data_IF_175995378113
#
_entry.id   IF_175995378113
#
_cell.length_a   1.000
_cell.length_b   1.000
_cell.length_c   1.000
_cell.angle_alpha   90.00
_cell.angle_beta   90.00
_cell.angle_gamma   90.00
#
_symmetry.space_group_name_H-M   'P 1'
#
loop_
_entity.id
_entity.type
_entity.pdbx_description
1 polymer ?
#
# COMPACT_ATOMS: atom_id res chain seq x y z
N UNK A 1 -51.24 43.66 30.33
CA UNK A 1 -50.15 43.67 29.05
C UNK A 1 -49.20 43.47 29.43
N UNK A 2 -48.62 42.66 29.76
CA UNK A 2 -47.74 41.67 29.74
C UNK A 2 -46.56 40.92 28.10
N UNK A 3 -45.96 42.04 28.54
CA UNK A 3 -44.79 41.78 27.09
C UNK A 3 -43.67 41.08 27.60
N UNK A 4 -44.13 39.89 25.88
CA UNK A 4 -42.87 38.09 26.35
C UNK A 4 -41.77 39.20 25.69
N UNK A 5 -40.51 39.43 26.67
CA UNK A 5 -39.39 39.31 26.54
C UNK A 5 -39.13 38.45 26.14
N UNK A 6 -38.26 38.43 24.97
CA UNK A 6 -37.88 36.68 23.80
C UNK A 6 -36.40 36.69 24.20
N UNK A 7 -35.33 35.50 24.96
CA UNK A 7 -34.16 35.42 25.06
C UNK A 7 -33.37 35.42 23.84
N UNK A 8 -32.70 36.56 23.65
CA UNK A 8 -31.61 36.61 22.42
C UNK A 8 -30.59 35.69 22.48
N UNK A 9 -30.92 35.02 22.23
CA UNK A 9 -29.78 33.52 22.05
C UNK A 9 -28.96 34.28 21.46
N UNK A 10 -27.98 34.91 21.79
CA UNK A 10 -26.16 35.53 21.45
C UNK A 10 -24.98 34.08 21.40
N UNK A 11 -25.04 33.40 20.07
CA UNK A 11 -23.94 32.42 19.44
C UNK A 11 -22.66 33.35 19.88
N UNK A 12 -22.12 33.39 20.93
CA UNK A 12 -20.56 33.47 20.84
C UNK A 12 -20.04 32.36 19.89
N UNK A 13 -19.97 33.18 18.64
CA UNK A 13 -18.79 32.00 17.56
C UNK A 13 -17.36 32.65 18.02
N UNK A 14 -16.59 32.59 19.13
CA UNK A 14 -15.29 32.45 19.53
C UNK A 14 -15.23 31.36 18.26
N UNK A 15 -14.62 31.62 16.69
CA UNK A 15 -13.74 30.69 15.99
C UNK A 15 -12.58 30.63 16.51
N UNK A 16 -12.37 29.41 17.51
CA UNK A 16 -11.15 28.98 18.02
C UNK A 16 -10.51 29.02 16.57
N UNK A 17 -9.71 29.61 16.38
CA UNK A 17 -8.97 29.25 15.11
C UNK A 17 -7.60 27.81 15.97
N UNK A 18 -8.11 26.62 15.19
CA UNK A 18 -7.48 25.10 15.78
C UNK A 18 -6.46 25.58 15.26
N UNK A 19 -5.29 25.80 15.32
CA UNK A 19 -3.89 25.65 15.23
C UNK A 19 -3.62 24.28 14.49
N UNK A 20 -3.44 23.88 13.49
CA UNK A 20 -3.76 22.62 12.68
C UNK A 20 -2.05 21.63 13.40
N UNK A 21 -2.26 21.15 14.35
CA UNK A 21 -0.93 20.66 14.66
C UNK A 21 -0.70 19.57 13.71
N UNK A 22 0.21 19.51 12.28
CA UNK A 22 0.59 18.66 11.57
C UNK A 22 1.76 17.67 12.22
N UNK A 23 1.34 16.87 12.50
CA UNK A 23 1.89 15.39 13.37
C UNK A 23 2.82 14.83 12.07
N UNK A 24 4.48 15.61 11.86
CA UNK A 24 5.21 15.19 11.11
C UNK A 24 5.75 13.56 11.51
N UNK A 25 5.51 13.03 12.31
CA UNK A 25 6.65 11.96 12.85
C UNK A 25 5.62 11.00 11.84
N UNK A 26 4.15 11.31 12.51
CA UNK A 26 3.32 10.09 11.75
C UNK A 26 3.44 9.75 10.53
N UNK A 27 3.29 11.43 9.78
CA UNK A 27 3.00 11.63 8.56
C UNK A 27 4.54 10.73 7.44
N UNK A 28 5.47 11.15 7.90
CA UNK A 28 6.76 10.49 7.79
C UNK A 28 6.82 8.80 7.50
N UNK A 29 6.28 8.47 8.69
CA UNK A 29 5.97 6.89 8.53
C UNK A 29 5.35 6.33 7.92
N UNK A 30 4.41 6.98 6.89
CA UNK A 30 3.52 6.65 5.88
C UNK A 30 4.09 7.17 4.68
N UNK A 31 4.64 7.88 4.53
CA UNK A 31 5.66 7.91 3.57
C UNK A 31 6.85 7.17 2.76
N UNK A 32 7.11 6.78 4.28
CA UNK A 32 8.22 5.87 4.20
C UNK A 32 7.98 4.66 4.16
N UNK A 33 6.43 4.00 4.45
CA UNK A 33 6.24 2.65 4.52
C UNK A 33 5.83 2.78 2.87
N UNK A 34 5.04 3.72 2.57
CA UNK A 34 4.66 4.12 0.86
C UNK A 34 6.24 4.12 -0.13
N UNK A 35 7.23 4.13 0.20
CA UNK A 35 8.82 4.45 -0.47
C UNK A 35 9.20 3.24 -0.73
N UNK A 36 9.05 2.19 0.50
CA UNK A 36 9.42 0.72 0.72
C UNK A 36 8.76 -0.04 0.05
N UNK A 37 7.58 0.23 -0.40
CA UNK A 37 6.28 -0.33 -1.29
C UNK A 37 7.26 0.13 -2.53
N UNK A 38 7.02 1.20 -2.86
CA UNK A 38 7.35 1.46 -4.52
C UNK A 38 8.75 1.26 -4.65
N UNK A 39 9.66 1.22 -4.21
CA UNK A 39 11.00 0.73 -4.43
C UNK A 39 11.70 -0.07 -3.94
N UNK A 40 11.14 -0.99 -3.00
CA UNK A 40 11.51 -2.26 -2.58
C UNK A 40 10.33 -3.51 -3.47
N UNK A 41 9.16 -3.36 -3.34
CA UNK A 41 8.13 -4.02 -4.19
C UNK A 41 8.54 -4.23 -4.96
N UNK A 42 8.45 -3.26 -6.19
CA UNK A 42 8.35 -3.15 -7.35
C UNK A 42 9.92 -2.68 -7.93
N UNK A 43 10.90 -2.87 -7.05
CA UNK A 43 12.19 -3.25 -7.97
C UNK A 43 12.31 -4.55 -7.58
N UNK A 44 12.03 -5.20 -6.45
CA UNK A 44 11.97 -7.02 -6.52
C UNK A 44 11.06 -7.50 -7.69
N UNK A 45 10.44 -7.04 -8.32
CA UNK A 45 9.41 -7.18 -9.16
C UNK A 45 10.14 -7.24 -10.30
N UNK A 46 10.81 -5.93 -10.60
CA UNK A 46 11.59 -5.44 -11.86
C UNK A 46 12.79 -6.34 -12.36
N UNK A 47 13.58 -6.41 -11.36
CA UNK A 47 14.68 -7.37 -11.02
C UNK A 47 14.45 -8.68 -11.64
N UNK A 48 13.03 -9.14 -11.09
CA UNK A 48 13.04 -10.56 -12.22
C UNK A 48 12.51 -10.23 -13.94
N UNK A 49 11.73 -9.33 -13.88
CA UNK A 49 11.21 -8.86 -15.13
C UNK A 49 11.78 -8.54 -15.85
N UNK A 50 13.28 -7.78 -15.96
CA UNK A 50 14.77 -7.80 -16.55
C UNK A 50 16.04 -9.23 -16.77
N UNK A 51 15.62 -9.94 -15.76
CA UNK A 51 16.52 -10.99 -15.91
C UNK A 51 15.71 -12.40 -16.80
N UNK A 52 16.00 -12.97 -17.51
CA UNK A 52 15.21 -14.05 -18.39
C UNK A 52 15.89 -15.32 -17.12
N UNK A 53 14.74 -15.58 -16.92
CA UNK A 53 14.96 -17.27 -15.86
C UNK A 53 14.97 -18.68 -16.57
N UNK A 54 14.70 -18.39 -17.68
CA UNK A 54 15.05 -19.88 -18.34
C UNK A 54 16.29 -19.66 -19.35
N UNK A 55 17.28 -18.17 -19.41
CA UNK A 55 18.91 -18.43 -19.91
C UNK A 55 19.36 -17.92 -19.05
N UNK A 56 19.11 -17.82 -18.23
CA UNK A 56 20.18 -17.43 -16.69
C UNK A 56 21.29 -18.26 -16.11
N UNK A 57 20.93 -19.37 -16.49
CA UNK A 57 21.91 -20.67 -16.02
C UNK A 57 23.22 -20.98 -16.83
N UNK A 58 23.53 -19.84 -18.15
CA UNK A 58 24.31 -19.73 -18.95
C UNK A 58 24.52 -18.47 -19.36
N UNK A 59 23.99 -17.58 -19.69
CA UNK A 59 24.02 -16.50 -19.90
C UNK A 59 23.31 -15.23 -19.77
N UNK A 60 24.07 -13.71 -18.34
CA UNK A 60 23.78 -13.10 -17.88
C UNK A 60 23.39 -12.08 -19.02
N UNK A 61 22.27 -11.85 -20.18
CA UNK A 61 22.52 -11.14 -20.66
C UNK A 61 20.59 -10.37 -20.37
N UNK A 62 21.11 -9.01 -20.66
CA UNK A 62 19.88 -8.22 -20.36
C UNK A 62 18.62 -8.18 -21.17
N UNK A 63 17.75 -8.04 -21.06
CA UNK A 63 16.34 -8.14 -22.19
C UNK A 63 16.14 -7.39 -22.23
N UNK A 64 15.85 -6.87 -23.29
CA UNK A 64 15.22 -5.24 -23.85
C UNK A 64 14.00 -4.81 -23.60
N UNK A 65 13.16 -3.91 -23.23
CA UNK A 65 12.01 -3.89 -22.38
C UNK A 65 11.12 -4.39 -23.75
N UNK A 66 11.41 -4.36 -25.10
CA UNK A 66 10.59 -4.46 -25.85
C UNK A 66 10.05 -6.04 -25.87
N UNK A 67 11.22 -7.26 -24.92
CA UNK A 67 11.13 -8.77 -24.74
C UNK A 67 10.19 -8.54 -23.44
N UNK A 68 9.98 -7.84 -22.40
CA UNK A 68 9.45 -7.75 -21.15
C UNK A 68 7.72 -8.36 -21.22
N UNK A 69 8.13 -9.27 -20.36
CA UNK A 69 6.55 -9.64 -19.93
C UNK A 69 6.04 -8.97 -18.96
N UNK A 70 4.70 -7.91 -19.75
CA UNK A 70 4.46 -6.84 -19.21
C UNK A 70 3.10 -7.41 -18.50
N UNK A 71 2.85 -8.55 -18.47
CA UNK A 71 1.43 -8.83 -17.49
C UNK A 71 2.18 -9.07 -15.70
N UNK A 72 3.83 -9.55 -15.80
CA UNK A 72 4.23 -9.41 -14.77
C UNK A 72 3.85 -7.94 -13.59
N UNK A 73 3.50 -6.53 -13.99
CA UNK A 73 3.45 -5.53 -13.92
C UNK A 73 2.39 -5.40 -12.92
N UNK A 74 1.19 -5.81 -13.75
CA UNK A 74 0.06 -5.95 -13.40
C UNK A 74 -0.33 -7.35 -12.07
N UNK A 75 -0.02 -8.43 -12.25
CA UNK A 75 -0.33 -9.51 -11.71
C UNK A 75 1.34 -10.41 -11.12
N UNK A 76 1.31 -9.26 -10.57
CA UNK A 76 3.50 -9.57 -10.01
C UNK A 76 2.91 -10.91 -8.84
N UNK A 77 2.28 -12.00 -8.71
CA UNK A 77 2.21 -13.12 -8.17
C UNK A 77 2.75 -14.11 -9.12
N UNK A 78 2.95 -13.41 -10.00
CA UNK A 78 3.59 -14.93 -11.03
C UNK A 78 4.99 -14.90 -11.09
N UNK A 79 5.21 -13.47 -10.63
CA UNK A 79 6.97 -13.81 -9.93
C UNK A 79 7.09 -13.66 -8.33
N UNK A 80 6.28 -14.26 -7.71
CA UNK A 80 6.03 -14.37 -6.41
C UNK A 80 7.22 -16.25 -6.07
N UNK A 81 6.65 -17.03 -7.06
CA UNK A 81 7.94 -18.56 -7.08
C UNK A 81 9.01 -17.81 -6.92
N UNK A 82 9.39 -17.18 -7.49
CA UNK A 82 10.97 -16.83 -8.47
C UNK A 82 11.63 -15.82 -7.53
N UNK A 83 10.85 -15.17 -6.92
CA UNK A 83 11.50 -14.19 -5.69
C UNK A 83 11.38 -14.58 -4.70
N UNK A 84 11.16 -16.01 -4.24
CA UNK A 84 11.16 -16.78 -3.04
C UNK A 84 9.84 -16.09 -2.01
N UNK A 85 9.05 -15.40 -2.74
CA UNK A 85 7.55 -14.82 -2.25
C UNK A 85 7.79 -13.44 -1.50
N UNK A 86 8.77 -12.87 -1.84
CA UNK A 86 9.60 -11.74 -0.99
C UNK A 86 8.74 -10.17 -1.29
N UNK A 87 8.28 -10.20 -2.42
CA UNK A 87 7.58 -8.76 -2.37
C UNK A 87 6.27 -9.01 -1.36
N UNK A 88 5.95 -10.00 -1.00
CA UNK A 88 4.74 -9.91 -0.61
C UNK A 88 4.94 -10.65 1.10
N UNK A 89 6.34 -10.72 1.34
CA UNK A 89 7.24 -10.96 2.57
C UNK A 89 7.07 -8.85 2.93
N UNK A 90 7.53 -8.44 2.46
CA UNK A 90 8.11 -7.07 2.23
C UNK A 90 6.38 -6.11 2.77
N UNK A 91 5.69 -6.18 1.83
CA UNK A 91 4.20 -5.54 1.85
C UNK A 91 3.72 -6.20 3.19
N UNK A 92 3.50 -7.51 3.55
CA UNK A 92 3.15 -8.06 4.95
C UNK A 92 3.89 -7.27 5.96
N UNK A 93 5.31 -6.89 5.97
CA UNK A 93 6.25 -6.72 6.96
C UNK A 93 5.69 -5.03 7.20
N UNK A 94 5.65 -4.56 6.29
CA UNK A 94 5.24 -3.12 6.05
C UNK A 94 3.94 -2.82 6.78
N UNK A 95 2.80 -3.27 6.30
CA UNK A 95 1.35 -3.38 6.82
C UNK A 95 1.43 -3.82 8.22
N UNK A 96 2.14 -4.90 9.00
CA UNK A 96 2.36 -5.19 9.60
C UNK A 96 2.66 -3.65 11.09
N UNK A 97 4.32 -3.26 10.57
CA UNK A 97 4.79 -2.29 11.24
C UNK A 97 4.38 -1.09 10.91
N UNK A 98 3.93 -0.53 9.99
CA UNK A 98 2.65 0.60 10.09
C UNK A 98 1.69 0.55 11.25
N UNK A 99 0.74 -0.70 11.07
CA UNK A 99 -0.13 -0.55 12.33
C UNK A 99 0.64 -0.99 13.71
N UNK A 100 1.35 -1.51 13.92
CA UNK A 100 2.34 -1.91 15.20
C UNK A 100 2.74 -0.22 15.51
N UNK A 101 3.41 0.57 15.03
CA UNK A 101 3.91 1.62 15.57
C UNK A 101 2.49 2.83 15.64
N UNK A 102 1.63 2.50 14.70
CA UNK A 102 0.49 3.90 15.04
C UNK A 102 -0.56 3.25 16.35
N UNK A 103 -0.71 4.50 17.25
CA UNK A 103 -1.50 5.04 18.70
C UNK A 103 -2.64 3.94 18.53
N UNK A 104 -3.23 4.16 17.74
CA UNK A 104 -4.47 3.73 17.39
C UNK A 104 -4.69 2.57 16.41
N UNK A 105 -4.46 1.68 16.55
CA UNK A 105 -4.22 0.42 15.52
C UNK A 105 -5.22 0.51 14.28
N UNK A 106 -6.04 1.11 14.14
CA UNK A 106 -7.66 0.84 13.63
C UNK A 106 -6.66 2.06 12.33
N UNK A 107 -6.18 3.25 12.38
CA UNK A 107 -5.66 3.77 11.42
C UNK A 107 -4.47 3.14 10.87
N UNK A 108 -3.77 2.60 11.50
CA UNK A 108 -2.91 1.72 10.92
C UNK A 108 -3.44 0.90 9.86
N UNK A 109 -4.35 -0.06 9.99
CA UNK A 109 -4.96 -1.08 9.18
C UNK A 109 -5.93 -0.21 8.07
N UNK A 110 -6.46 1.25 8.40
CA UNK A 110 -6.94 2.08 6.86
C UNK A 110 -5.89 2.43 6.14
N UNK A 111 -4.35 2.55 6.78
CA UNK A 111 -3.29 3.23 5.96
C UNK A 111 -2.83 2.18 4.97
N UNK A 112 -3.18 0.59 5.55
CA UNK A 112 -2.56 -0.75 5.15
C UNK A 112 -3.14 -1.05 4.27
N UNK A 113 -4.56 -0.79 4.46
CA UNK A 113 -5.74 -1.00 3.26
C UNK A 113 -5.47 -0.24 1.51
N UNK A 114 -5.16 1.13 2.02
CA UNK A 114 -4.51 2.19 1.47
C UNK A 114 -3.51 2.16 0.21
N UNK A 115 -2.52 0.79 0.96
CA UNK A 115 -1.71 0.65 -0.14
C UNK A 115 -2.09 0.10 -1.76
N UNK A 116 -3.05 -1.03 -1.05
CA UNK A 116 -3.84 -2.20 -2.00
C UNK A 116 -3.97 -1.08 -3.57
N UNK A 117 -4.75 -0.35 -3.49
CA UNK A 117 -5.35 1.12 -4.78
C UNK A 117 -3.78 1.11 -4.98
N UNK A 118 -3.28 1.83 -4.54
CA UNK A 118 -1.45 2.20 -4.54
C UNK A 118 -1.14 1.54 -5.45
N UNK A 119 -0.92 0.63 -4.71
CA UNK A 119 0.39 -0.22 -5.75
C UNK A 119 -0.31 -0.13 -7.00
N UNK A 120 -1.84 -0.62 -7.13
CA UNK A 120 -2.48 -0.91 -8.25
C UNK A 120 -2.62 0.24 -9.38
N UNK A 121 -1.91 1.61 -8.75
CA UNK A 121 -2.27 2.71 -9.49
C UNK A 121 -0.84 2.86 -10.11
N UNK A 122 -0.22 2.23 -9.57
CA UNK A 122 1.33 2.30 -9.24
C UNK A 122 2.24 1.39 -10.43
N UNK A 123 1.36 0.12 -10.68
CA UNK A 123 1.88 -0.59 -11.89
C UNK A 123 1.07 -0.16 -13.53
N UNK A 124 0.28 0.75 -13.30
CA UNK A 124 -0.67 1.69 -14.55
C UNK A 124 1.18 2.70 -14.88
N UNK A 125 1.26 3.25 -13.57
CA UNK A 125 2.23 4.52 -13.61
C UNK A 125 3.58 3.90 -14.67
N UNK A 126 4.07 2.85 -13.73
CA UNK A 126 5.47 2.00 -14.67
C UNK A 126 4.81 1.48 -15.95
N UNK A 127 3.71 0.74 -16.31
CA UNK A 127 3.67 0.70 -17.42
C UNK A 127 3.40 1.40 -18.79
N UNK A 128 2.96 2.67 -18.06
CA UNK A 128 2.84 4.30 -18.67
C UNK A 128 4.72 4.84 -19.16
N UNK A 129 5.10 4.65 -18.05
CA UNK A 129 6.72 4.91 -18.54
C UNK A 129 7.10 4.13 -19.41
N UNK A 130 7.15 2.75 -18.89
CA UNK A 130 7.55 1.53 -20.01
C UNK A 130 7.29 1.38 -21.26
N UNK A 131 6.20 1.33 -21.62
CA UNK A 131 5.65 1.09 -22.79
C UNK A 131 4.29 1.91 -23.49
N UNK A 132 4.36 3.21 -22.80
CA UNK A 132 3.60 4.68 -23.54
C UNK A 132 1.99 4.26 -22.95
N UNK A 133 1.39 5.49 -23.07
CA UNK A 133 -0.26 5.42 -22.62
C UNK A 133 -0.92 4.70 -24.10
N UNK A 134 -1.80 3.48 -23.00
CA UNK A 134 -2.59 2.74 -23.70
C UNK A 134 -3.64 2.28 -22.68
N UNK A 135 -4.39 1.45 -23.42
CA UNK A 135 -5.97 1.11 -22.46
C UNK A 135 -5.37 -0.38 -22.66
N UNK A 136 -4.18 -0.80 -22.55
CA UNK A 136 -3.92 -2.31 -22.55
C UNK A 136 -3.87 -2.69 -21.13
N UNK A 137 -3.59 -1.76 -19.62
CA UNK A 137 -3.32 -1.82 -19.00
C UNK A 137 -4.75 -2.11 -17.50
N UNK A 138 -5.61 -1.59 -18.14
CA UNK A 138 -7.30 -1.59 -17.73
C UNK A 138 -8.32 -2.67 -18.03
N UNK A 139 -7.28 -3.48 -19.47
CA UNK A 139 -7.55 -4.86 -19.87
C UNK A 139 -7.46 -5.81 -18.86
N UNK A 140 -6.02 -5.66 -18.79
CA UNK A 140 -5.17 -6.34 -17.78
C UNK A 140 -5.31 -6.92 -16.33
N UNK A 141 -5.73 -5.46 -15.83
CA UNK A 141 -5.81 -5.21 -14.27
C UNK A 141 -7.51 -6.29 -14.05
N UNK A 142 -8.30 -5.33 -15.03
CA UNK A 142 -9.64 -5.69 -14.60
C UNK A 142 -10.81 -6.51 -16.12
N UNK A 143 -10.36 -6.66 -16.96
CA UNK A 143 -10.71 -7.28 -18.05
C UNK A 143 -10.46 -9.28 -18.06
N UNK A 144 -9.13 -9.40 -16.55
CA UNK A 144 -8.74 -10.76 -16.48
C UNK A 144 -8.99 -11.04 -15.15
N UNK A 145 -9.48 -12.57 -15.21
CA UNK A 145 -9.75 -13.38 -13.90
C UNK A 145 -8.43 -12.85 -13.02
N UNK A 146 -7.25 -13.30 -13.74
CA UNK A 146 -5.98 -13.07 -12.65
C UNK A 146 -5.71 -11.48 -12.08
N UNK A 147 -6.46 -10.41 -12.83
CA UNK A 147 -5.93 -9.34 -11.89
C UNK A 147 -6.45 -9.33 -10.75
N UNK A 148 -8.11 -9.66 -10.52
CA UNK A 148 -8.74 -9.94 -9.53
C UNK A 148 -8.29 -10.96 -8.42
N UNK A 149 -7.65 -11.86 -9.01
CA UNK A 149 -7.16 -12.62 -8.00
C UNK A 149 -5.53 -12.20 -7.49
N UNK A 150 -5.26 -11.14 -8.28
CA UNK A 150 -3.95 -10.25 -7.60
C UNK A 150 -4.47 -9.30 -6.51
N UNK A 151 -6.18 -8.65 -6.92
CA UNK A 151 -6.48 -7.71 -5.79
C UNK A 151 -6.56 -8.60 -4.61
N UNK A 152 -7.25 -9.64 -4.57
CA UNK A 152 -7.57 -10.48 -3.75
C UNK A 152 -6.38 -10.71 -2.95
N UNK A 153 -5.00 -11.08 -3.68
CA UNK A 153 -3.48 -11.57 -2.48
C UNK A 153 -3.30 -10.36 -1.91
N UNK A 154 -3.60 -8.98 -2.38
CA UNK A 154 -3.13 -8.08 -2.06
C UNK A 154 -3.45 -7.85 -0.93
N UNK A 155 -4.77 -7.80 -1.21
CA UNK A 155 -6.06 -7.52 0.35
C UNK A 155 -5.27 -8.57 1.23
N UNK A 156 -5.20 -9.53 1.31
CA UNK A 156 -5.50 -10.80 2.59
C UNK A 156 -3.79 -10.54 2.78
N UNK A 157 -2.95 -10.30 1.77
CA UNK A 157 -1.40 -9.88 2.87
C UNK A 157 -1.86 -8.88 3.46
N UNK A 158 -2.15 -7.41 3.05
CA UNK A 158 -1.89 -5.95 3.87
C UNK A 158 -2.66 -6.20 4.82
N UNK A 159 -3.98 -7.12 5.29
CA UNK A 159 -5.04 -7.20 5.81
C UNK A 159 -4.56 -8.17 7.35
N UNK A 160 -3.78 -9.56 6.84
CA UNK A 160 -3.14 -10.14 7.69
C UNK A 160 -1.91 -9.61 8.42
N UNK A 161 -1.24 -8.72 7.59
CA UNK A 161 0.23 -8.00 8.43
C UNK A 161 -0.43 -7.11 9.18
N UNK A 162 -1.29 -6.02 9.02
CA UNK A 162 -2.16 -5.21 9.86
C UNK A 162 -3.07 -5.55 10.99
N UNK A 163 -3.44 -6.94 10.76
CA UNK A 163 -3.87 -7.30 12.13
C UNK A 163 -2.75 -8.11 13.16
N UNK A 164 -1.96 -8.33 12.58
CA UNK A 164 -0.33 -9.58 13.08
C UNK A 164 -0.07 -8.14 13.84
N UNK A 165 0.14 -6.87 13.45
CA UNK A 165 0.44 -6.13 13.95
C UNK A 165 -0.34 -5.26 15.09
N UNK A 166 -1.67 -5.36 15.08
CA UNK A 166 -2.79 -5.05 15.77
C UNK A 166 -2.74 -6.07 16.82
N UNK A 167 -2.88 -7.64 16.48
CA UNK A 167 -2.82 -8.41 18.13
C UNK A 167 -1.31 -8.22 19.04
N UNK A 168 -0.10 -8.36 18.01
CA UNK A 168 1.27 -8.45 18.74
C UNK A 168 1.27 -7.26 19.84
N UNK A 169 0.91 -5.87 19.56
CA UNK A 169 0.64 -4.67 20.12
C UNK A 169 -0.18 -4.64 21.28
N UNK A 170 -1.45 -5.57 20.93
CA UNK A 170 -2.39 -5.90 21.88
C UNK A 170 -1.90 -6.74 23.46
N UNK A 171 -0.94 -8.01 23.18
CA UNK A 171 -0.65 -8.73 23.62
C UNK A 171 0.81 -7.89 24.68
N UNK A 172 1.46 -7.10 23.83
CA UNK A 172 2.41 -5.92 24.72
C UNK A 172 2.03 -5.60 25.69
N UNK A 173 1.07 -5.00 25.36
CA UNK A 173 0.42 -4.03 26.23
C UNK A 173 -0.22 -4.50 27.26
N UNK A 174 -0.86 -5.65 27.47
CA UNK A 174 -1.06 -6.89 28.14
C UNK A 174 -0.36 -6.96 29.34
N UNK A 175 0.62 -7.49 28.70
CA UNK A 175 2.11 -8.37 29.72
C UNK A 175 2.50 -6.65 30.67
N UNK A 176 2.56 -5.47 29.38
CA UNK A 176 2.61 -4.23 30.54
C UNK A 176 2.25 -3.81 31.56
N UNK A 177 0.73 -3.91 31.72
CA UNK A 177 -0.17 -3.76 32.66
C UNK A 177 -0.40 -4.92 33.68
N UNK A 178 0.28 -6.33 34.00
CA UNK A 178 0.68 -7.01 35.03
C UNK A 178 1.81 -7.01 35.38
#
# INVERSE_FOLDING_TARGET
MLQDEEPRFRTNNNEKKGNIKIDFGRQGGFFLAYTIVLLGYYGIVANIVMVNQWISLTTQTWISFTEMERTVLFWTFEAYVDTFFLPLILLFITCFLLTYKEDIPHYGIKASIWLVPLIIVEAFIFYAIMFGFSLEPFILQFGNWKGYLHIIILFATTLSGAISGMKVKQFIKSKRNI
#
